data_IF_935354329492
#
_entry.id   IF_935354329492
#
_cell.length_a   1.000
_cell.length_b   1.000
_cell.length_c   1.000
_cell.angle_alpha   90.00
_cell.angle_beta   90.00
_cell.angle_gamma   90.00
#
_symmetry.space_group_name_H-M   'P 1'
#
loop_
_entity.id
_entity.type
_entity.pdbx_description
1 polymer ?
#
# COMPACT_ATOMS: atom_id res chain seq x y z
N UNK A 1 -1.58 5.19 4.41
CA UNK A 1 -1.00 5.63 3.15
C UNK A 1 -2.47 5.72 2.31
N UNK A 2 -3.04 7.01 1.77
CA UNK A 2 -3.62 7.17 0.62
C UNK A 2 -3.39 7.38 -0.37
N UNK A 3 -3.81 6.36 -1.26
CA UNK A 3 -3.59 6.49 -3.38
C UNK A 3 -4.62 7.19 -3.78
N UNK A 4 -4.45 8.17 -4.45
CA UNK A 4 -5.91 8.88 -5.29
C UNK A 4 -5.51 8.70 -6.28
N UNK A 5 -5.62 7.91 -7.32
CA UNK A 5 -5.03 8.00 -8.95
C UNK A 5 -3.92 7.31 -9.36
N UNK A 6 -3.46 6.92 -10.10
CA UNK A 6 -2.53 6.47 -10.60
C UNK A 6 -1.26 7.03 -9.72
N UNK A 7 0.15 6.51 -8.78
CA UNK A 7 0.81 6.53 -8.14
C UNK A 7 1.52 5.22 -7.46
N UNK A 8 2.89 5.37 -7.34
CA UNK A 8 3.75 4.13 -6.78
C UNK A 8 4.06 4.74 -5.11
N UNK A 9 3.91 4.30 -4.14
CA UNK A 9 4.42 4.28 -2.80
C UNK A 9 5.04 3.23 -2.39
N UNK A 10 6.58 3.59 -2.23
CA UNK A 10 7.61 2.93 -1.23
C UNK A 10 7.24 3.58 0.36
N UNK A 11 7.12 2.34 1.06
CA UNK A 11 7.22 2.64 2.71
C UNK A 11 7.90 2.00 3.37
N UNK A 12 8.59 1.78 4.61
CA UNK A 12 9.25 1.05 5.76
C UNK A 12 8.07 0.85 7.09
N UNK A 13 7.80 0.03 7.27
CA UNK A 13 7.14 0.04 8.32
C UNK A 13 7.02 -0.94 9.17
N UNK A 14 7.27 -1.17 11.09
CA UNK A 14 7.81 -1.77 11.55
C UNK A 14 6.28 -2.77 12.70
N UNK A 15 5.50 -1.73 12.53
CA UNK A 15 4.49 -2.08 13.30
C UNK A 15 2.75 -2.47 12.49
N UNK A 16 2.64 -1.16 12.02
CA UNK A 16 1.13 -1.31 11.58
C UNK A 16 1.08 -0.62 10.16
N UNK A 17 0.04 -1.14 9.04
CA UNK A 17 0.68 -0.61 8.02
C UNK A 17 -1.14 -0.63 7.57
N UNK A 18 -1.69 0.65 7.21
CA UNK A 18 -2.99 0.82 7.09
C UNK A 18 -2.95 1.54 5.32
N UNK A 19 -3.56 1.09 4.44
CA UNK A 19 -3.44 1.63 3.30
C UNK A 19 -4.58 1.18 2.17
N UNK A 20 -5.23 2.57 1.68
CA UNK A 20 -6.38 2.69 0.93
C UNK A 20 -6.03 3.42 -0.39
N UNK A 21 -6.53 2.37 -1.62
CA UNK A 21 -5.77 2.50 -2.93
C UNK A 21 -7.40 3.09 -3.58
N UNK A 22 -7.68 4.01 -3.91
CA UNK A 22 -8.56 4.42 -4.99
C UNK A 22 -8.10 5.28 -6.66
N UNK A 23 -8.17 4.00 -6.92
CA UNK A 23 -7.57 3.84 -8.67
C UNK A 23 -6.35 2.79 -8.90
N UNK A 24 -5.39 3.19 -9.43
CA UNK A 24 -4.50 2.15 -10.50
C UNK A 24 -3.20 2.22 -9.90
N UNK A 25 -3.20 3.19 -8.43
CA UNK A 25 -1.72 2.90 -7.84
C UNK A 25 -0.87 1.69 -7.04
N UNK A 26 0.30 1.67 -6.90
CA UNK A 26 1.24 0.44 -6.12
C UNK A 26 1.52 1.19 -5.00
N UNK A 27 1.25 0.12 -4.26
CA UNK A 27 2.45 0.34 -2.92
C UNK A 27 3.31 -0.97 -2.65
N UNK A 28 4.54 -0.63 -2.51
CA UNK A 28 5.37 -1.50 -2.20
C UNK A 28 5.80 -0.97 -0.54
N UNK A 29 5.62 -2.24 0.11
CA UNK A 29 6.35 -1.98 1.79
C UNK A 29 7.29 -2.59 2.34
N UNK A 30 8.23 -2.54 2.84
CA UNK A 30 9.32 -3.17 3.58
C UNK A 30 9.15 -2.94 5.05
N UNK A 31 9.22 -4.44 5.40
CA UNK A 31 8.49 -4.53 7.14
C UNK A 31 7.75 -5.68 7.32
N UNK A 32 7.62 -6.52 8.65
CA UNK A 32 6.80 -6.92 8.97
C UNK A 32 5.41 -6.52 10.01
N UNK A 33 4.77 -5.50 9.35
CA UNK A 33 3.64 -4.70 9.99
C UNK A 33 2.22 -5.64 9.87
N UNK A 34 1.60 -5.34 10.59
CA UNK A 34 -0.02 -5.86 10.61
C UNK A 34 -0.29 -5.00 9.64
N UNK A 35 -0.80 -5.54 8.35
CA UNK A 35 -1.57 -4.93 7.28
C UNK A 35 -2.77 -5.07 7.42
N UNK A 36 -3.58 -3.59 6.62
CA UNK A 36 -5.08 -3.52 6.43
C UNK A 36 -4.93 -2.60 5.12
N UNK A 37 -5.22 -3.32 3.89
CA UNK A 37 -5.67 -2.89 3.18
C UNK A 37 -6.55 -2.90 2.37
N UNK A 38 -7.74 -1.61 1.57
CA UNK A 38 -8.27 -1.33 1.14
C UNK A 38 -7.74 -0.72 -0.09
N UNK A 39 -8.67 -1.48 -1.30
CA UNK A 39 -8.14 -1.32 -2.78
C UNK A 39 -9.74 -1.18 -3.50
N UNK A 40 -9.99 -0.18 -4.47
CA UNK A 40 -11.03 0.10 -4.87
C UNK A 40 -10.51 0.72 -6.55
N UNK A 41 -10.20 -0.36 -7.35
CA UNK A 41 -10.05 -0.01 -8.53
C UNK A 41 -8.88 -1.24 -8.85
N UNK A 42 -7.81 -0.85 -9.54
CA UNK A 42 -7.08 -2.20 -9.28
C UNK A 42 -5.07 -2.19 -9.54
N UNK A 43 -5.43 -1.57 -8.84
CA UNK A 43 -4.17 -1.26 -8.21
C UNK A 43 -3.87 -2.30 -7.12
N UNK A 44 -2.26 -2.18 -6.66
CA UNK A 44 -1.59 -3.76 -6.13
C UNK A 44 -1.27 -3.09 -4.35
N UNK A 45 -1.22 -4.40 -3.76
CA UNK A 45 -0.03 -3.98 -2.80
C UNK A 45 0.74 -4.92 -2.16
N UNK A 46 2.10 -4.62 -2.32
CA UNK A 46 2.88 -5.96 -2.31
C UNK A 46 4.50 -5.24 -1.46
N UNK A 47 4.44 -6.54 -0.85
CA UNK A 47 5.90 -6.89 0.38
C UNK A 47 7.01 -6.98 -0.19
N UNK A 48 7.84 -5.89 -0.13
CA UNK A 48 9.04 -6.15 -0.95
C UNK A 48 10.56 -6.34 -0.17
N UNK A 49 9.91 -6.82 1.05
CA UNK A 49 10.74 -7.15 2.35
C UNK A 49 12.23 -8.11 2.09
#
# INVERSE_FOLDING_TARGET
VKIFGSGDVIVNVTNSLDITIDGSGDVSYAGSPSVNQSIFGSGDVKNIK
#
